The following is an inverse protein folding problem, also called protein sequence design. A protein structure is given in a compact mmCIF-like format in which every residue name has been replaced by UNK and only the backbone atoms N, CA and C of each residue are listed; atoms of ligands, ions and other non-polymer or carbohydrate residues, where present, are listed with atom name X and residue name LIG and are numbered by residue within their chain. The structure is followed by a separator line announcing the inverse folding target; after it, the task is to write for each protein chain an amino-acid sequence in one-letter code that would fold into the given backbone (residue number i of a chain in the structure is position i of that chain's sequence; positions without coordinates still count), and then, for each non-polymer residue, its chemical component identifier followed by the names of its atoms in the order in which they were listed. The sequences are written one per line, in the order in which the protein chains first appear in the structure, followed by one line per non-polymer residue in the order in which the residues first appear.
data_IF_796845167344
#
_entry.id   IF_796845167344
#
_cell.length_a   1.000
_cell.length_b   1.000
_cell.length_c   1.000
_cell.angle_alpha   90.00
_cell.angle_beta   90.00
_cell.angle_gamma   90.00
#
_symmetry.space_group_name_H-M   'P 1'
#
loop_
_entity.id
_entity.type
_entity.pdbx_description
1 polymer ?
#
# COMPACT_ATOMS: atom_id res chain seq x y z
N UNK A 1 -22.44 -0.63 3.82
CA UNK A 1 -21.43 0.47 4.90
C UNK A 1 -20.60 -0.44 5.17
N UNK A 2 -19.05 0.08 4.51
CA UNK A 2 -17.80 -0.29 5.31
C UNK A 2 -17.44 0.23 6.90
N UNK A 3 -16.68 -0.28 7.73
CA UNK A 3 -16.17 0.34 8.91
C UNK A 3 -15.88 1.47 8.71
N UNK A 4 -15.19 2.05 7.52
CA UNK A 4 -14.21 3.09 7.42
C UNK A 4 -15.43 4.37 6.89
N UNK A 5 -16.78 4.05 6.12
CA UNK A 5 -17.66 5.17 5.54
C UNK A 5 -18.69 5.33 6.77
N UNK A 6 -18.63 4.11 7.75
CA UNK A 6 -19.49 4.20 9.08
C UNK A 6 -18.69 5.19 10.26
N UNK A 7 -17.19 4.92 10.27
CA UNK A 7 -16.91 5.48 11.00
C UNK A 7 -16.25 6.63 10.44
N UNK A 8 -16.19 7.10 9.79
CA UNK A 8 -15.59 8.61 9.33
C UNK A 8 -16.60 9.66 8.24
N UNK A 9 -18.39 9.21 8.24
CA UNK A 9 -19.42 9.91 7.66
C UNK A 9 -19.36 10.14 6.22
N UNK A 10 -18.46 9.09 5.21
CA UNK A 10 -18.09 9.14 4.24
C UNK A 10 -18.54 8.18 3.51
N UNK A 11 -18.96 8.12 2.03
CA UNK A 11 -19.34 7.43 1.41
C UNK A 11 -18.46 7.12 -0.01
N UNK A 12 -18.39 5.62 -0.14
CA UNK A 12 -17.25 5.93 -1.04
C UNK A 12 -17.46 5.57 -2.44
N UNK A 13 -17.23 6.71 -3.57
CA UNK A 13 -17.73 6.37 -4.58
C UNK A 13 -17.62 5.35 -5.64
N UNK A 14 -17.60 4.72 -6.57
CA UNK A 14 -17.84 3.64 -7.33
C UNK A 14 -16.03 3.76 -8.33
N UNK A 15 -15.47 5.04 -8.30
CA UNK A 15 -14.48 4.80 -8.91
C UNK A 15 -13.51 4.75 -7.49
N UNK A 16 -13.49 4.92 -6.47
CA UNK A 16 -12.54 4.42 -5.17
C UNK A 16 -12.91 2.43 -5.24
N UNK A 17 -14.01 2.46 -5.15
CA UNK A 17 -14.31 0.91 -5.14
C UNK A 17 -13.64 0.23 -5.90
N UNK A 18 -13.87 0.62 -7.01
CA UNK A 18 -13.00 -0.04 -8.16
C UNK A 18 -11.56 -0.10 -8.21
N UNK A 19 -10.91 1.36 -7.55
CA UNK A 19 -9.65 1.18 -7.22
C UNK A 19 -9.14 0.24 -6.26
N UNK A 20 -9.58 -0.01 -5.39
CA UNK A 20 -9.63 -0.93 -4.51
C UNK A 20 -9.54 -2.08 -5.09
N UNK A 21 -10.51 -2.75 -5.74
CA UNK A 21 -10.67 -3.92 -6.50
C UNK A 21 -9.73 -4.58 -7.19
N UNK A 22 -8.92 -3.44 -7.83
CA UNK A 22 -7.50 -3.79 -9.42
C UNK A 22 -6.49 -3.65 -8.60
N UNK A 23 -6.30 -3.19 -7.19
CA UNK A 23 -5.04 -3.10 -6.63
C UNK A 23 -4.59 -4.28 -5.51
N UNK A 24 -3.41 -4.76 -5.62
CA UNK A 24 -3.59 -5.81 -4.61
C UNK A 24 -2.09 -5.17 -3.17
N UNK A 25 -2.93 -5.24 -2.06
CA UNK A 25 -2.31 -4.01 -1.01
C UNK A 25 -1.27 -5.54 0.15
N UNK A 26 -0.24 -5.34 0.32
CA UNK A 26 0.26 -5.62 1.04
C UNK A 26 0.56 -4.39 2.52
N UNK A 27 1.32 -5.28 3.52
CA UNK A 27 1.64 -4.84 4.82
C UNK A 27 3.02 -5.27 5.62
N UNK A 28 3.88 -4.90 5.73
CA UNK A 28 5.29 -5.28 6.81
C UNK A 28 5.00 -5.24 8.17
N UNK A 29 4.62 -6.17 8.86
CA UNK A 29 4.34 -5.96 10.18
C UNK A 29 5.20 -7.36 11.22
N UNK A 30 6.15 -6.65 12.05
CA UNK A 30 6.98 -7.73 12.84
C UNK A 30 8.08 -8.48 11.85
N UNK A 31 8.62 -7.93 10.70
CA UNK A 31 9.33 -8.29 9.80
C UNK A 31 9.01 -9.36 8.88
N UNK A 32 7.15 -9.44 8.92
CA UNK A 32 6.69 -10.38 8.14
C UNK A 32 5.82 -9.48 6.87
N UNK A 33 6.19 -10.09 5.76
CA UNK A 33 4.93 -9.48 4.59
C UNK A 33 3.49 -10.01 4.40
N UNK A 34 3.03 -9.27 5.04
CA UNK A 34 1.18 -9.83 4.51
C UNK A 34 0.65 -8.77 3.38
N UNK A 35 0.20 -10.07 2.57
CA UNK A 35 -0.73 -9.73 1.09
C UNK A 35 -2.22 -9.61 1.52
N UNK A 36 -2.96 -8.73 1.22
CA UNK A 36 -4.55 -8.94 0.90
C UNK A 36 -5.13 -10.21 0.03
N UNK A 37 -6.35 -10.57 0.32
CA UNK A 37 -6.95 -10.76 -0.77
C UNK A 37 -6.72 -10.39 -1.95
N UNK A 38 -7.03 -11.03 -2.56
CA UNK A 38 -6.80 -10.23 -4.40
C UNK A 38 -8.57 -10.21 -4.29
N UNK A 39 -8.59 -8.66 -5.08
CA UNK A 39 -10.21 -8.51 -5.56
C UNK A 39 -10.70 -7.44 -4.80
N UNK A 40 -9.93 -7.59 -3.71
CA UNK A 40 -10.58 -7.02 -2.24
C UNK A 40 -11.57 -5.24 -2.49
N UNK A 41 -12.72 -5.39 -1.59
CA UNK A 41 -13.32 -3.31 -2.26
C UNK A 41 -12.80 -2.60 -0.91
N UNK A 42 -12.24 -3.20 0.11
CA UNK A 42 -11.78 -2.41 1.17
C UNK A 42 -10.52 -1.56 1.35
N UNK A 43 -10.27 -0.79 2.21
CA UNK A 43 -9.02 -0.20 2.17
C UNK A 43 -8.09 -1.00 3.34
N UNK A 44 -7.02 -0.11 3.10
CA UNK A 44 -5.96 -0.96 4.21
C UNK A 44 -6.40 -0.61 6.10
N UNK A 45 -7.05 0.41 6.10
CA UNK A 45 -7.44 0.34 7.74
C UNK A 45 -8.73 -0.72 7.75
N UNK A 46 -9.58 -0.82 6.96
CA UNK A 46 -10.57 -1.78 7.13
C UNK A 46 -9.91 -3.15 7.21
N UNK A 47 -8.91 -3.36 6.42
CA UNK A 47 -8.12 -4.56 6.45
C UNK A 47 -7.44 -5.19 7.53
N UNK A 48 -6.90 -3.78 8.44
CA UNK A 48 -6.36 -4.04 9.61
C UNK A 48 -6.91 -4.43 10.53
N UNK A 49 -8.49 -3.84 10.78
CA UNK A 49 -9.69 -4.35 11.60
C UNK A 49 -10.11 -5.23 11.60
N UNK A 50 -10.16 -5.84 10.38
CA UNK A 50 -10.27 -7.25 9.99
C UNK A 50 -9.79 -8.35 10.71
N UNK A 51 -8.00 -7.71 11.03
CA UNK A 51 -7.83 -8.60 11.35
C UNK A 51 -6.49 -8.71 12.78
N UNK A 52 -7.89 -7.80 13.77
CA UNK A 52 -7.09 -7.48 14.84
C UNK A 52 -6.41 -6.44 15.38
N UNK A 53 -5.65 -5.95 14.07
CA UNK A 53 -4.60 -5.11 13.92
C UNK A 53 -5.00 -3.97 14.93
N UNK A 54 -3.94 -2.84 16.46
CA UNK A 54 -4.08 -1.57 16.16
C UNK A 54 -4.10 -0.75 15.80
N UNK A 55 -4.68 0.26 15.69
CA UNK A 55 -4.36 1.87 15.16
C UNK A 55 -2.80 1.87 14.82
N UNK A 56 -1.67 1.93 16.14
CA UNK A 56 -0.39 1.60 15.74
C UNK A 56 0.27 0.99 14.76
N UNK A 57 -0.28 -0.20 14.17
CA UNK A 57 -0.10 -0.73 13.14
C UNK A 57 -0.16 0.39 11.54
N UNK A 58 -1.28 0.93 11.27
CA UNK A 58 -1.41 2.26 10.63
C UNK A 58 -0.37 3.24 10.80
N UNK A 59 -0.26 3.37 11.67
CA UNK A 59 0.96 4.43 11.68
C UNK A 59 2.44 4.30 12.23
N UNK A 60 2.87 2.88 11.97
CA UNK A 60 4.20 2.52 12.07
C UNK A 60 4.66 1.09 11.00
N UNK A 61 3.42 0.77 10.40
CA UNK A 61 3.85 -0.23 9.40
C UNK A 61 4.12 0.13 8.14
N UNK A 62 5.35 -0.45 7.85
CA UNK A 62 5.30 -0.05 5.89
C UNK A 62 4.17 -1.02 5.44
N UNK A 63 3.43 -0.27 4.28
CA UNK A 63 2.56 -0.77 3.74
C UNK A 63 2.37 -0.42 2.47
N UNK A 64 1.59 -0.69 1.88
CA UNK A 64 1.60 -0.55 0.09
C UNK A 64 0.85 -0.92 -0.75
N UNK A 65 0.76 -0.83 -2.54
CA UNK A 65 -0.11 -1.41 -3.10
C UNK A 65 0.59 -1.23 -4.27
N UNK A 66 0.53 -2.53 -5.11
CA UNK A 66 0.53 -2.79 -6.57
C UNK A 66 -0.43 -2.46 -7.13
N UNK A 67 -0.11 -1.61 -8.22
CA UNK A 67 -1.26 -0.99 -9.08
C UNK A 67 -1.72 -2.73 -10.04
N UNK A 68 -2.08 -1.98 -11.22
CA UNK A 68 -2.85 -3.29 -12.03
C UNK A 68 -1.36 -3.36 -13.35
N UNK A 69 -0.84 -1.86 -13.55
CA UNK A 69 0.35 -2.26 -14.15
C UNK A 69 1.91 -2.98 -13.89
N UNK A 70 1.97 -3.41 -12.48
CA UNK A 70 2.48 -3.74 -11.39
C UNK A 70 3.08 -2.95 -11.03
N UNK A 71 3.20 -1.90 -10.73
CA UNK A 71 4.00 -1.22 -10.37
C UNK A 71 4.36 -0.62 -8.79
N UNK A 72 4.61 -0.42 -7.76
CA UNK A 72 4.74 -0.50 -6.37
C UNK A 72 4.72 0.76 -5.67
N UNK A 73 3.92 0.86 -4.78
CA UNK A 73 3.98 1.80 -3.78
C UNK A 73 3.68 1.75 -2.84
N UNK A 74 5.29 2.23 -1.68
CA UNK A 74 5.00 2.29 -0.89
C UNK A 74 4.61 3.15 0.30
N UNK A 75 4.73 3.01 1.67
CA UNK A 75 4.52 4.26 2.62
C UNK A 75 4.12 4.26 4.15
N UNK A 76 4.18 4.80 4.88
CA UNK A 76 4.35 4.70 6.52
C UNK A 76 3.73 5.83 6.89
N UNK A 77 2.61 5.54 7.50
CA UNK A 77 1.18 6.82 8.45
C UNK A 77 0.69 6.95 7.62
N UNK A 78 -0.44 7.94 8.09
CA UNK A 78 -1.09 9.03 7.83
C UNK A 78 -1.34 10.16 6.98
N UNK A 79 0.50 10.35 7.14
CA UNK A 79 0.99 11.36 5.90
C UNK A 79 2.47 10.93 5.05
N UNK A 80 1.93 9.82 5.09
CA UNK A 80 2.50 8.93 3.52
C UNK A 80 3.92 9.20 3.59
N UNK A 81 4.74 9.17 4.40
CA UNK A 81 6.02 9.86 4.73
C UNK A 81 6.82 8.22 4.87
N UNK A 82 7.92 8.45 3.98
CA UNK A 82 9.18 7.40 4.39
C UNK A 82 10.46 8.18 4.95
N UNK A 83 10.92 7.15 5.34
CA UNK A 83 12.54 7.46 6.03
C UNK A 83 13.02 6.08 5.97
N UNK A 84 14.67 6.46 6.10
CA UNK A 84 15.61 5.95 6.12
C UNK A 84 15.21 3.82 6.78
N UNK A 85 14.65 4.35 8.08
CA UNK A 85 14.46 2.80 8.94
C UNK A 85 12.72 2.03 7.76
N UNK A 86 12.11 2.88 7.00
CA UNK A 86 10.80 2.05 6.70
C UNK A 86 11.48 1.71 5.44
N UNK A 87 12.60 2.31 4.80
CA UNK A 87 13.21 2.04 3.26
C UNK A 87 13.97 0.76 3.22
N UNK A 88 14.55 0.57 4.12
CA UNK A 88 15.46 -0.46 4.47
C UNK A 88 14.36 -1.64 5.05
N UNK A 89 12.96 -1.69 5.75
CA UNK A 89 12.27 -2.47 6.24
C UNK A 89 11.55 -2.74 4.35
N UNK A 90 11.16 -1.96 4.13
CA UNK A 90 10.38 -2.10 2.60
C UNK A 90 11.78 -3.19 1.46
N UNK A 91 12.71 -2.27 1.56
CA UNK A 91 13.90 -3.53 0.75
C UNK A 91 14.38 -4.70 1.00
N UNK A 92 14.18 -4.52 2.73
CA UNK A 92 14.23 -6.23 2.95
C UNK A 92 13.54 -7.17 2.48
N UNK A 93 11.94 -6.65 2.26
CA UNK A 93 10.97 -7.54 1.93
C UNK A 93 10.58 -7.52 0.38
N UNK A 94 11.40 -7.03 -0.41
CA UNK A 94 11.17 -5.96 -1.65
C UNK A 94 11.10 -7.80 -2.53
N UNK A 95 12.14 -8.74 -2.25
CA UNK A 95 12.09 -9.98 -2.92
C UNK A 95 10.91 -10.98 -2.45
N UNK A 96 10.40 -10.97 -1.87
CA UNK A 96 8.95 -12.09 -1.39
C UNK A 96 8.14 -11.12 -1.76
N UNK A 97 8.09 -10.14 -1.60
CA UNK A 97 6.77 -9.29 -2.62
C UNK A 97 6.62 -9.32 -3.71
N UNK A 98 7.87 -9.55 -4.85
CA UNK A 98 7.95 -9.76 -6.42
C UNK A 98 7.75 -11.28 -6.38
N UNK A 99 8.64 -12.27 -5.66
CA UNK A 99 7.78 -13.88 -5.69
C UNK A 99 6.59 -14.13 -5.68
N UNK A 100 6.04 -13.45 -4.67
CA UNK A 100 4.64 -13.80 -4.38
C UNK A 100 3.52 -13.09 -5.13
N UNK A 101 3.70 -11.60 -5.59
CA UNK A 101 2.50 -10.93 -6.76
C UNK A 101 3.13 -11.25 -8.19
N UNK A 102 4.08 -12.08 -7.81
CA UNK A 102 5.12 -12.26 -9.79
C UNK A 102 4.82 -10.85 -10.02
N UNK A 103 5.85 -10.18 -9.64
CA UNK A 103 5.28 -8.82 -10.53
C UNK A 103 6.97 -8.89 -11.38
N UNK A 104 6.50 -7.62 -12.44
CA UNK A 104 7.73 -7.94 -13.26
C UNK A 104 9.04 -7.40 -13.35
N UNK A 105 10.12 -7.89 -13.77
CA UNK A 105 11.33 -6.78 -13.40
C UNK A 105 11.43 -5.32 -13.70
N UNK A 106 10.51 -5.37 -14.79
CA UNK A 106 10.88 -3.86 -15.63
C UNK A 106 9.57 -2.73 -14.02
N UNK A 107 8.70 -3.41 -13.80
CA UNK A 107 7.77 -2.66 -12.61
C UNK A 107 8.41 -1.24 -11.97
N UNK A 108 7.97 -0.62 -11.33
CA UNK A 108 8.72 0.60 -11.35
C UNK A 108 8.38 0.60 -9.19
N UNK A 109 9.01 1.03 -8.81
CA UNK A 109 9.31 1.64 -7.25
C UNK A 109 9.16 2.90 -6.92
N UNK A 110 8.00 2.93 -5.72
CA UNK A 110 7.66 4.32 -6.02
C UNK A 110 7.50 4.25 -3.96
N UNK A 111 8.00 5.76 -3.30
CA UNK A 111 8.12 5.77 -2.12
C UNK A 111 7.37 6.97 -1.29
N UNK A 112 6.37 6.80 -0.40
CA UNK A 112 5.46 8.04 0.06
C UNK A 112 4.28 8.38 -0.96
N UNK A 113 3.75 9.36 -0.53
CA UNK A 113 2.71 10.23 -1.36
C UNK A 113 3.16 11.43 -1.16
N UNK A 114 2.57 12.41 -1.88
CA UNK A 114 2.07 14.11 -1.55
C UNK A 114 0.63 14.08 -1.66
N UNK A 115 0.43 14.93 -0.75
CA UNK A 115 -1.18 14.94 -0.26
C UNK A 115 -1.77 16.24 -1.19
N UNK A 116 -2.57 16.00 -2.31
CA UNK A 116 -3.12 16.86 -3.29
C UNK A 116 -4.54 17.20 -3.41
N UNK A 117 -5.08 18.51 -3.30
CA UNK A 117 -6.65 18.31 -3.56
C UNK A 117 -7.42 17.64 -4.82
N UNK A 118 -6.46 16.77 -5.32
CA UNK A 118 -6.88 15.62 -6.57
C UNK A 118 -7.49 14.56 -5.98
N UNK A 119 -8.91 14.16 -6.62
CA UNK A 119 -9.38 12.64 -5.86
C UNK A 119 -9.09 11.46 -6.26
N UNK A 120 -8.36 11.37 -7.30
CA UNK A 120 -7.96 10.35 -7.70
C UNK A 120 -7.09 9.37 -7.23
N UNK A 121 -6.34 10.13 -6.86
CA UNK A 121 -4.25 9.27 -6.42
C UNK A 121 -3.56 10.74 -6.53
N UNK A 122 -3.33 10.54 -5.09
CA UNK A 122 -1.72 11.38 -4.62
C UNK A 122 -0.57 10.79 -4.76
N UNK A 123 0.18 11.59 -5.82
CA UNK A 123 1.49 11.13 -6.69
C UNK A 123 2.56 11.00 -5.67
N UNK A 124 3.38 10.15 -6.00
CA UNK A 124 4.55 9.99 -5.11
C UNK A 124 5.93 10.86 -4.74
N UNK A 125 6.41 10.69 -3.75
CA UNK A 125 7.22 11.37 -3.41
C UNK A 125 8.24 11.35 -3.87
N UNK A 126 8.70 9.74 -4.26
CA UNK A 126 10.44 9.37 -4.55
C UNK A 126 9.65 8.27 -5.64
N UNK A 127 10.82 8.25 -6.42
CA UNK A 127 10.58 7.07 -7.68
C UNK A 127 12.13 6.76 -7.36
N UNK A 128 12.09 4.99 -7.13
CA UNK A 128 13.74 4.70 -6.83
C UNK A 128 14.15 3.88 -8.40
N UNK A 129 13.11 3.60 -9.34
CA UNK A 129 13.51 2.72 -10.55
C UNK A 129 12.88 1.86 -10.40
N UNK A 130 13.42 0.58 -10.87
CA UNK A 130 12.79 -0.38 -11.41
C UNK A 130 13.45 -1.56 -10.70
N UNK A 131 11.97 -2.65 -10.45
CA UNK A 131 12.29 -3.95 -9.54
C UNK A 131 13.73 -4.94 -9.92
N UNK A 132 14.51 -4.95 -11.02
CA UNK A 132 15.89 -5.71 -12.13
C UNK A 132 16.99 -5.00 -11.15
N UNK A 133 16.73 -3.46 -10.60
CA UNK A 133 17.84 -2.40 -9.89
C UNK A 133 17.99 -3.47 -8.59
N UNK A 134 17.05 -3.89 -8.05
CA UNK A 134 17.69 -4.17 -6.72
C UNK A 134 17.40 -5.54 -5.97
N UNK A 135 16.77 -6.40 -7.24
CA UNK A 135 16.87 -7.69 -7.12
C UNK A 135 17.94 -8.73 -7.93
#
# INVERSE_FOLDING_TARGET
MNTFEERYGVEEGEAVKHYHRIRRMFCIKDDVLYIAKPNVEYSHAVWFEMNGWSDDVMNTAVRGVVDPHGNIYYYVGYDFQIDDDSEKVFFTHLDDLVEQLKIKPTALIFGGKVKSDSSSTWPPRTEYGVVKDYI
#
